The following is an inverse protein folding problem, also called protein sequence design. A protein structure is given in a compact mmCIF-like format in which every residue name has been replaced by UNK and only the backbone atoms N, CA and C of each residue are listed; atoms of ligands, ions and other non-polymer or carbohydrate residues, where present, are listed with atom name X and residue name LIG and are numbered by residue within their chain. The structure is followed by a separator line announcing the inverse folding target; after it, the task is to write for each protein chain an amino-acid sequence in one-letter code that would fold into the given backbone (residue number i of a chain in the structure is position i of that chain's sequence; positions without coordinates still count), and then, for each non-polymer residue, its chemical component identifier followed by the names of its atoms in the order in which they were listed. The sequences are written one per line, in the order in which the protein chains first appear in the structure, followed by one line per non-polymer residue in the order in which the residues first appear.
data_IF_796319886425
#
_entry.id   IF_796319886425
#
_cell.length_a   1.000
_cell.length_b   1.000
_cell.length_c   1.000
_cell.angle_alpha   90.00
_cell.angle_beta   90.00
_cell.angle_gamma   90.00
#
_symmetry.space_group_name_H-M   'P 1'
#
loop_
_entity.id
_entity.type
_entity.pdbx_description
1 polymer ?
#
# COMPACT_ATOMS: atom_id res chain seq x y z
N UNK A 1 -4.53 -8.86 -16.24
CA UNK A 1 -3.08 -8.47 -15.16
C UNK A 1 -4.27 -7.34 -14.93
N UNK A 2 -4.91 -7.45 -13.79
CA UNK A 2 -5.97 -6.57 -13.18
C UNK A 2 -6.67 -6.84 -11.61
N UNK A 3 -5.81 -8.26 -11.36
CA UNK A 3 -5.79 -8.66 -9.56
C UNK A 3 -5.33 -7.98 -8.77
N UNK A 4 -4.07 -7.24 -8.72
CA UNK A 4 -3.11 -6.56 -7.65
C UNK A 4 -3.69 -5.43 -7.36
N UNK A 5 -4.53 -4.53 -8.09
CA UNK A 5 -4.71 -3.41 -7.63
C UNK A 5 -6.38 -3.81 -6.49
N UNK A 6 -6.88 -4.38 -6.14
CA UNK A 6 -7.69 -4.71 -4.88
C UNK A 6 -6.92 -5.11 -3.24
N UNK A 7 -5.83 -5.13 -3.35
CA UNK A 7 -5.40 -5.62 -2.43
C UNK A 7 -4.78 -4.34 -1.23
N UNK A 8 -4.40 -3.45 -1.58
CA UNK A 8 -4.15 -1.91 -1.30
C UNK A 8 -5.33 -1.28 -0.46
N UNK A 9 -6.85 -1.41 -1.17
CA UNK A 9 -8.24 -0.92 -0.50
C UNK A 9 -8.34 -2.09 0.69
N UNK A 10 -8.30 -3.59 0.50
CA UNK A 10 -8.60 -4.24 1.84
C UNK A 10 -7.57 -3.82 2.96
N UNK A 11 -6.87 -2.78 3.09
CA UNK A 11 -6.11 -2.54 4.20
C UNK A 11 -6.59 -1.85 4.99
N UNK A 12 -7.55 -1.76 4.49
CA UNK A 12 -8.99 -0.11 5.36
C UNK A 12 -10.18 -0.63 5.61
N UNK A 13 -10.42 -2.42 5.42
CA UNK A 13 -11.49 -3.22 6.25
C UNK A 13 -10.86 -2.86 7.78
N UNK A 14 -10.78 -1.64 8.16
CA UNK A 14 -11.63 -1.30 8.80
C UNK A 14 -12.73 -1.89 9.78
N UNK A 15 -12.11 -2.29 10.56
CA UNK A 15 -12.97 -2.29 11.90
C UNK A 15 -13.58 -1.44 12.39
N UNK A 16 -14.28 -0.72 11.41
CA UNK A 16 -15.44 -0.11 12.11
C UNK A 16 -16.59 -1.18 12.55
N UNK A 17 -15.84 -1.25 13.81
CA UNK A 17 -17.26 -1.90 15.26
C UNK A 17 -18.42 -1.31 14.77
N UNK A 18 -19.02 -1.48 13.97
CA UNK A 18 -20.12 -0.90 13.87
C UNK A 18 -20.96 -0.78 15.39
N UNK A 19 -20.42 0.20 16.13
CA UNK A 19 -21.11 0.63 16.89
C UNK A 19 -22.87 1.07 16.80
N UNK A 20 -23.23 1.20 15.57
CA UNK A 20 -24.74 1.54 15.33
C UNK A 20 -25.65 -0.08 14.94
N UNK A 21 -26.41 -0.48 15.68
CA UNK A 21 -27.75 -1.22 15.55
C UNK A 21 -27.19 -2.68 16.25
N UNK A 22 -27.66 -2.94 17.37
CA UNK A 22 -28.48 -4.13 18.20
C UNK A 22 -29.73 -3.27 18.85
N UNK A 23 -30.92 -2.60 17.90
CA UNK A 23 -31.96 -1.82 18.58
C UNK A 23 -33.11 -3.29 19.18
N UNK A 24 -32.52 -3.62 20.49
CA UNK A 24 -33.76 -4.09 21.27
C UNK A 24 -33.39 -4.93 22.29
N UNK A 25 -32.08 -4.81 22.96
CA UNK A 25 -31.77 -5.12 24.05
C UNK A 25 -32.37 -4.54 25.06
N UNK A 26 -33.33 -4.17 25.33
CA UNK A 26 -34.08 -4.17 26.40
C UNK A 26 -33.48 -3.88 27.79
N UNK A 27 -33.67 -3.41 28.47
CA UNK A 27 -33.12 -2.16 29.78
C UNK A 27 -33.66 -3.04 30.76
N UNK A 28 -32.89 -3.87 31.21
CA UNK A 28 -33.26 -5.12 32.47
C UNK A 28 -32.57 -4.35 33.60
N UNK A 29 -33.26 -3.61 34.49
CA UNK A 29 -32.92 -3.02 35.88
C UNK A 29 -31.67 -3.68 36.16
N UNK A 30 -30.93 -2.13 36.56
CA UNK A 30 -29.87 -1.84 37.62
C UNK A 30 -28.96 -2.85 38.31
N UNK A 31 -27.99 -3.44 37.90
CA UNK A 31 -26.61 -3.38 37.87
C UNK A 31 -26.08 -2.27 38.65
N UNK A 32 -25.96 -2.13 39.81
CA UNK A 32 -25.06 -0.77 40.21
C UNK A 32 -23.67 -1.30 40.34
N UNK A 33 -22.78 -1.26 38.94
CA UNK A 33 -21.34 -0.65 38.59
C UNK A 33 -20.66 -0.69 39.67
N UNK A 34 -20.05 -0.72 40.11
CA UNK A 34 -19.33 -0.75 41.64
C UNK A 34 -18.70 0.73 40.91
N UNK A 35 -18.38 1.73 41.68
CA UNK A 35 -17.71 2.54 41.25
C UNK A 35 -16.48 2.30 41.90
N UNK A 36 -15.52 1.98 40.89
CA UNK A 36 -14.25 1.65 41.73
C UNK A 36 -13.49 2.48 40.67
N UNK A 37 -12.93 3.40 41.35
CA UNK A 37 -11.77 4.44 40.77
C UNK A 37 -10.53 3.43 39.55
N UNK A 38 -10.37 2.69 40.39
CA UNK A 38 -8.79 1.92 39.43
C UNK A 38 -9.91 0.98 38.09
N UNK A 39 -11.37 0.55 38.26
CA UNK A 39 -11.62 0.11 36.98
C UNK A 39 -11.85 0.79 36.08
N UNK A 40 -12.50 2.23 36.05
CA UNK A 40 -12.98 3.43 35.22
C UNK A 40 -11.48 4.05 34.88
N UNK A 41 -10.09 3.96 35.60
CA UNK A 41 -9.31 4.48 35.22
C UNK A 41 -8.49 3.35 33.95
N UNK A 42 -8.46 2.64 34.41
CA UNK A 42 -7.78 1.22 33.50
C UNK A 42 -8.85 1.13 31.81
N UNK A 43 -9.83 1.17 32.24
CA UNK A 43 -10.79 1.22 30.90
C UNK A 43 -10.80 2.07 30.34
N UNK A 44 -10.92 3.82 30.76
CA UNK A 44 -10.35 4.77 29.89
C UNK A 44 -9.13 4.86 28.98
N UNK A 45 -8.08 4.06 30.00
CA UNK A 45 -6.36 4.10 29.43
C UNK A 45 -6.74 2.80 28.12
N UNK A 46 -6.89 1.89 28.05
CA UNK A 46 -7.10 0.61 27.18
C UNK A 46 -7.89 1.10 25.97
N UNK A 47 -8.96 1.85 26.21
CA UNK A 47 -9.66 2.99 24.96
C UNK A 47 -8.84 3.74 24.11
N UNK A 48 -8.16 4.66 25.25
CA UNK A 48 -7.12 5.49 24.62
C UNK A 48 -6.02 4.88 24.10
N UNK A 49 -5.44 3.71 24.30
CA UNK A 49 -4.41 2.66 23.92
C UNK A 49 -5.36 2.00 22.42
N UNK A 50 -6.30 1.71 22.26
CA UNK A 50 -6.97 1.51 20.67
C UNK A 50 -7.08 2.23 20.35
N UNK A 51 -7.56 3.72 20.73
CA UNK A 51 -7.96 4.87 19.42
C UNK A 51 -6.23 5.03 18.95
N UNK A 52 -5.00 4.90 19.10
CA UNK A 52 -3.71 5.56 19.04
C UNK A 52 -3.59 4.04 18.01
N UNK A 53 -4.25 2.98 18.05
CA UNK A 53 -3.52 1.93 17.33
C UNK A 53 -2.36 1.21 18.16
N UNK A 54 -2.71 1.47 19.75
CA UNK A 54 -1.83 0.21 20.21
C UNK A 54 -2.23 -0.86 21.03
N UNK A 55 -2.37 -1.54 19.97
CA UNK A 55 -2.81 -2.90 20.49
C UNK A 55 -2.65 -3.72 21.58
N UNK A 56 -1.89 -4.02 21.37
CA UNK A 56 -0.70 -4.99 22.36
C UNK A 56 -0.45 -4.50 23.84
N UNK A 57 -0.54 -3.11 23.57
CA UNK A 57 -0.20 -1.94 25.10
C UNK A 57 -1.47 -2.12 25.88
N UNK A 58 -2.79 -2.15 24.73
CA UNK A 58 -4.48 -1.64 25.24
C UNK A 58 -4.76 -3.70 25.70
N UNK A 59 -4.46 -4.40 25.15
CA UNK A 59 -4.87 -5.84 25.41
C UNK A 59 -3.84 -6.06 27.08
N UNK A 60 -2.78 -5.46 27.38
CA UNK A 60 -1.95 -6.02 28.72
C UNK A 60 -2.43 -5.00 29.54
N UNK A 61 -3.46 -3.97 28.90
CA UNK A 61 -4.49 -2.92 30.03
C UNK A 61 -5.54 -3.60 30.25
N UNK A 62 -6.41 -4.40 28.89
CA UNK A 62 -7.51 -4.87 29.65
C UNK A 62 -7.80 -6.22 29.99
N UNK A 63 -6.40 -7.07 30.47
CA UNK A 63 -6.09 -8.20 31.59
C UNK A 63 -5.94 -7.68 32.86
N UNK A 64 -5.54 -6.08 32.97
CA UNK A 64 -5.22 -5.80 34.45
C UNK A 64 -6.97 -5.17 35.08
N UNK A 65 -8.18 -5.31 34.24
CA UNK A 65 -9.10 -4.67 34.49
C UNK A 65 -9.81 -6.21 34.57
N UNK A 66 -10.57 -6.30 35.73
CA UNK A 66 -11.45 -7.37 36.46
C UNK A 66 -12.17 -8.06 35.56
N UNK A 67 -12.44 -9.08 35.26
CA UNK A 67 -12.72 -10.17 34.86
C UNK A 67 -14.35 -9.86 35.52
N UNK A 68 -15.66 -10.95 34.66
CA UNK A 68 -17.14 -10.73 35.34
C UNK A 68 -17.43 -9.64 34.75
N UNK A 69 -17.55 -8.50 33.84
CA UNK A 69 -18.43 -7.71 33.26
C UNK A 69 -18.38 -8.49 31.45
N UNK A 70 -19.25 -8.35 30.72
CA UNK A 70 -19.67 -9.12 29.62
C UNK A 70 -18.41 -8.44 28.36
N UNK A 71 -18.88 -7.48 28.76
CA UNK A 71 -18.73 -6.10 28.06
C UNK A 71 -16.97 -6.18 27.76
N UNK A 72 -16.38 -6.16 28.83
CA UNK A 72 -14.79 -6.57 28.88
C UNK A 72 -14.46 -7.77 29.30
N UNK A 73 -14.57 -8.66 29.36
CA UNK A 73 -14.33 -10.04 28.34
C UNK A 73 -14.35 -10.14 27.10
N UNK A 74 -15.39 -9.73 26.64
CA UNK A 74 -15.50 -9.48 25.27
C UNK A 74 -14.75 -8.72 24.54
N UNK A 75 -14.02 -7.09 24.85
CA UNK A 75 -12.92 -6.62 24.65
C UNK A 75 -11.54 -6.85 24.73
N UNK A 76 -11.77 -7.67 25.30
CA UNK A 76 -10.10 -8.64 25.90
C UNK A 76 -10.19 -9.70 24.58
N UNK A 77 -11.13 -10.28 24.20
CA UNK A 77 -11.13 -11.87 23.67
C UNK A 77 -10.94 -11.11 21.88
N UNK A 78 -11.55 -9.55 21.72
CA UNK A 78 -11.65 -9.46 20.49
C UNK A 78 -10.08 -8.76 20.26
N UNK A 79 -9.30 -8.37 21.13
CA UNK A 79 -7.93 -7.86 21.14
C UNK A 79 -7.09 -9.04 21.22
N UNK A 80 -7.21 -10.19 21.60
CA UNK A 80 -6.83 -11.30 21.57
C UNK A 80 -6.75 -12.25 20.45
N UNK A 81 -7.87 -12.09 19.50
CA UNK A 81 -7.92 -12.32 18.66
C UNK A 81 -7.22 -11.51 17.03
N UNK A 82 -7.37 -10.10 17.81
CA UNK A 82 -6.25 -9.11 16.37
C UNK A 82 -5.09 -9.31 17.00
N UNK A 83 -4.82 -9.42 17.98
CA UNK A 83 -3.11 -10.02 17.98
C UNK A 83 -2.46 -11.04 17.29
N UNK A 84 -3.07 -12.19 17.62
CA UNK A 84 -3.13 -13.53 16.68
C UNK A 84 -3.41 -13.42 15.06
N UNK A 85 -4.55 -12.14 14.96
CA UNK A 85 -4.45 -12.27 13.21
C UNK A 85 -3.23 -11.45 12.98
N UNK A 86 -2.59 -10.52 13.67
CA UNK A 86 -1.58 -9.70 13.48
C UNK A 86 0.08 -10.40 13.15
N UNK A 87 0.10 -11.40 14.22
CA UNK A 87 1.01 -12.20 14.52
C UNK A 87 1.20 -13.25 13.22
N UNK A 88 -0.09 -13.83 12.63
CA UNK A 88 -0.24 -14.88 11.27
C UNK A 88 0.18 -13.93 10.39
N UNK A 89 0.02 -12.70 10.32
CA UNK A 89 0.39 -11.82 8.90
C UNK A 89 1.58 -11.64 9.21
N UNK A 90 2.20 -11.26 10.17
CA UNK A 90 3.76 -11.42 10.16
C UNK A 90 4.46 -12.23 9.73
N UNK A 91 3.91 -13.47 10.07
CA UNK A 91 4.74 -15.11 9.74
C UNK A 91 4.23 -15.06 7.88
N UNK A 92 3.30 -15.04 7.58
CA UNK A 92 2.31 -14.85 6.17
C UNK A 92 3.77 -13.90 5.50
N UNK A 93 3.72 -12.92 5.38
CA UNK A 93 4.76 -11.91 5.04
C UNK A 93 5.90 -12.33 4.69
N UNK A 94 6.70 -12.78 6.20
CA UNK A 94 8.04 -13.26 6.32
C UNK A 94 8.08 -14.40 5.13
N UNK A 95 7.41 -15.45 5.20
CA UNK A 95 7.07 -16.37 3.84
C UNK A 95 7.30 -15.73 2.51
N UNK A 96 6.39 -14.84 2.63
CA UNK A 96 6.35 -14.24 1.22
C UNK A 96 7.66 -13.51 0.57
N UNK A 97 7.78 -12.64 1.85
CA UNK A 97 9.45 -12.20 1.21
C UNK A 97 10.31 -12.60 1.21
N UNK A 98 10.74 -14.06 1.32
CA UNK A 98 11.60 -15.08 1.05
C UNK A 98 11.82 -15.44 -0.09
N UNK A 99 10.20 -16.03 -0.48
CA UNK A 99 9.80 -16.25 -1.60
C UNK A 99 9.75 -15.16 -2.76
N UNK A 100 9.44 -13.80 -2.81
CA UNK A 100 9.51 -13.01 -3.63
C UNK A 100 10.90 -12.62 -4.00
N UNK A 101 11.77 -12.36 -2.85
CA UNK A 101 13.10 -12.55 -3.39
C UNK A 101 14.03 -13.52 -4.13
N UNK A 102 13.52 -14.32 -3.69
CA UNK A 102 14.29 -15.71 -5.22
C UNK A 102 13.68 -15.58 -6.40
N UNK A 103 12.47 -15.42 -6.29
CA UNK A 103 12.01 -15.28 -7.57
C UNK A 103 12.77 -14.06 -8.31
N UNK A 104 12.98 -12.79 -7.60
CA UNK A 104 13.61 -11.41 -7.88
C UNK A 104 14.94 -12.29 -8.63
N UNK A 105 15.52 -12.66 -7.55
CA UNK A 105 16.80 -13.26 -8.69
C UNK A 105 17.01 -13.94 -9.37
N UNK A 106 15.98 -14.91 -9.36
CA UNK A 106 15.92 -16.10 -10.39
C UNK A 106 15.55 -15.40 -12.06
N UNK A 107 14.92 -13.89 -11.99
CA UNK A 107 14.59 -13.11 -12.91
C UNK A 107 15.94 -12.79 -12.99
N UNK A 108 16.64 -12.05 -12.51
CA UNK A 108 18.21 -11.34 -12.04
C UNK A 108 18.61 -12.33 -13.38
N UNK A 109 18.63 -13.58 -12.83
CA UNK A 109 20.18 -14.37 -13.50
C UNK A 109 19.21 -14.91 -15.09
N UNK A 110 18.03 -14.33 -15.26
CA UNK A 110 17.76 -14.60 -16.98
C UNK A 110 17.62 -13.38 -17.74
N UNK A 111 18.01 -11.72 -16.77
CA UNK A 111 17.76 -10.83 -17.87
C UNK A 111 16.72 -9.92 -17.91
N UNK A 112 15.54 -10.80 -17.01
CA UNK A 112 14.11 -10.34 -16.89
C UNK A 112 14.17 -9.25 -15.57
N UNK A 113 14.86 -8.28 -16.17
CA UNK A 113 14.64 -7.07 -15.15
C UNK A 113 13.49 -6.45 -14.73
N UNK A 114 12.80 -6.48 -15.76
CA UNK A 114 11.03 -6.00 -15.42
C UNK A 114 10.31 -6.57 -14.75
N UNK A 115 10.70 -7.73 -14.56
CA UNK A 115 9.80 -8.98 -13.44
C UNK A 115 10.93 -9.02 -12.32
N UNK A 116 11.85 -8.89 -12.27
CA UNK A 116 12.91 -8.71 -10.88
C UNK A 116 12.25 -7.56 -10.43
N UNK A 117 11.89 -6.78 -11.27
CA UNK A 117 11.64 -5.22 -9.98
C UNK A 117 10.27 -5.47 -9.38
N UNK A 118 8.89 -6.14 -10.23
CA UNK A 118 7.95 -6.64 -9.85
C UNK A 118 7.82 -7.04 -8.72
N UNK A 119 9.31 -8.23 -8.57
CA UNK A 119 9.03 -8.88 -7.91
C UNK A 119 9.81 -8.08 -6.24
N UNK A 120 10.51 -7.33 -6.54
CA UNK A 120 11.51 -6.54 -5.45
C UNK A 120 10.81 -5.59 -5.03
N UNK A 121 9.60 -5.50 -5.88
CA UNK A 121 8.42 -4.53 -4.85
C UNK A 121 7.40 -5.08 -3.98
N UNK A 122 7.14 -6.43 -4.42
CA UNK A 122 6.36 -7.15 -3.94
C UNK A 122 7.01 -7.72 -2.43
N UNK A 123 8.57 -7.99 -2.56
CA UNK A 123 8.81 -8.18 -1.61
C UNK A 123 9.17 -6.93 -0.73
N UNK A 124 9.06 -5.34 -1.54
CA UNK A 124 9.19 -4.54 -0.35
C UNK A 124 7.94 -4.27 0.57
N UNK A 125 6.92 -4.51 0.00
CA UNK A 125 5.62 -4.30 0.61
C UNK A 125 5.19 -5.79 1.95
N UNK A 126 6.31 -6.58 1.91
CA UNK A 126 6.19 -7.47 2.70
C UNK A 126 7.16 -7.34 3.85
N UNK A 127 8.31 -6.46 4.17
CA UNK A 127 9.68 -6.49 4.77
C UNK A 127 8.94 -5.58 5.97
N UNK A 128 9.69 -6.31 7.21
CA UNK A 128 9.64 -5.28 8.30
C UNK A 128 10.58 -3.91 8.33
N UNK A 129 12.01 -4.18 7.36
CA UNK A 129 12.95 -3.26 7.59
C UNK A 129 12.90 -3.09 5.84
N UNK A 130 12.06 -2.41 5.39
CA UNK A 130 12.24 -1.21 4.11
C UNK A 130 13.28 -0.74 3.90
N UNK A 131 14.07 -0.10 4.90
CA UNK A 131 15.36 1.15 4.31
C UNK A 131 16.69 -0.14 4.64
N UNK A 132 16.28 -1.29 4.81
CA UNK A 132 17.72 -2.54 5.11
C UNK A 132 17.50 -3.10 3.95
N UNK A 133 16.26 -3.06 3.20
CA UNK A 133 15.96 -3.75 2.38
C UNK A 133 16.61 -3.27 1.00
N UNK A 134 16.21 -2.07 0.69
CA UNK A 134 16.33 -0.96 -0.20
C UNK A 134 18.32 -0.90 -0.34
N UNK A 135 18.93 -1.21 0.37
CA UNK A 135 20.03 -0.70 0.56
C UNK A 135 20.62 -2.38 0.41
N UNK A 136 20.02 -3.31 0.29
CA UNK A 136 20.87 -4.88 -0.65
C UNK A 136 21.68 -4.89 -1.87
N UNK A 137 22.90 -4.94 -1.71
CA UNK A 137 23.77 -4.96 -3.02
C UNK A 137 23.23 -5.55 -4.26
N UNK A 138 22.42 -6.52 -4.17
CA UNK A 138 22.04 -7.55 -5.15
C UNK A 138 20.28 -6.29 -6.08
N UNK A 139 19.89 -5.74 -4.92
CA UNK A 139 18.90 -4.71 -5.25
C UNK A 139 19.54 -3.41 -5.82
N UNK A 140 20.40 -2.87 -5.48
CA UNK A 140 21.54 -2.04 -6.24
C UNK A 140 22.13 -2.37 -7.53
N UNK A 141 22.05 -3.40 -7.41
CA UNK A 141 22.68 -4.59 -9.31
C UNK A 141 21.56 -4.34 -9.96
N UNK A 142 20.37 -5.11 -9.42
CA UNK A 142 19.70 -4.80 -10.19
C UNK A 142 18.74 -3.57 -10.77
N UNK A 143 18.91 -2.23 -9.83
CA UNK A 143 18.24 -1.15 -10.43
C UNK A 143 19.29 -0.81 -11.53
N UNK A 144 20.37 -1.06 -11.08
CA UNK A 144 21.74 -0.12 -12.47
C UNK A 144 21.31 -1.17 -13.91
N UNK A 145 20.93 -2.35 -13.67
CA UNK A 145 20.93 -2.95 -14.91
C UNK A 145 19.50 -2.56 -15.50
N UNK A 146 18.84 -2.43 -14.54
CA UNK A 146 17.52 -2.26 -15.17
C UNK A 146 17.56 -0.60 -15.68
N UNK A 147 18.05 0.23 -15.32
CA UNK A 147 18.32 1.71 -15.63
C UNK A 147 18.90 1.77 -16.93
N UNK A 148 19.88 1.28 -16.86
CA UNK A 148 20.88 0.53 -18.54
C UNK A 148 19.71 0.30 -19.29
N UNK A 149 19.24 -1.01 -18.96
CA UNK A 149 17.99 -1.16 -20.08
C UNK A 149 17.22 -0.77 -20.53
N UNK A 150 16.56 0.31 -19.29
CA UNK A 150 15.56 1.31 -19.50
C UNK A 150 16.23 2.32 -20.86
N UNK A 151 17.39 3.11 -20.25
CA UNK A 151 17.92 3.77 -21.73
C UNK A 151 17.83 3.20 -23.30
N UNK A 152 18.85 1.79 -23.15
CA UNK A 152 18.17 1.18 -24.59
C UNK A 152 17.05 1.53 -24.83
N UNK A 153 16.24 1.02 -24.32
CA UNK A 153 14.89 0.97 -24.63
C UNK A 153 14.30 2.53 -24.96
N UNK A 154 14.56 3.53 -24.06
CA UNK A 154 14.06 5.12 -24.88
C UNK A 154 15.07 4.55 -25.77
N UNK A 155 16.10 4.99 -26.37
CA UNK A 155 16.81 5.10 -27.57
C UNK A 155 16.53 4.57 -28.65
N UNK A 156 15.72 4.03 -28.57
CA UNK A 156 14.78 2.85 -29.61
C UNK A 156 13.20 3.62 -29.32
N UNK A 157 12.82 4.21 -28.93
CA UNK A 157 11.71 4.86 -28.71
C UNK A 157 10.76 3.58 -27.96
N UNK A 158 11.18 2.63 -27.77
CA UNK A 158 10.25 1.43 -26.78
C UNK A 158 9.95 2.15 -25.60
N UNK A 159 8.51 3.10 -25.80
CA UNK A 159 8.34 3.84 -24.39
C UNK A 159 7.77 3.32 -23.23
N UNK A 160 6.94 1.96 -23.34
CA UNK A 160 6.21 1.43 -22.93
C UNK A 160 6.70 0.54 -22.27
N UNK A 161 7.91 -0.43 -23.05
CA UNK A 161 9.08 -1.09 -22.03
C UNK A 161 9.36 -0.69 -20.91
N UNK A 162 10.14 0.89 -21.39
CA UNK A 162 11.01 1.72 -20.38
C UNK A 162 9.85 2.25 -18.96
N UNK A 163 9.08 2.08 -19.34
CA UNK A 163 8.11 2.87 -18.46
C UNK A 163 7.50 1.60 -17.89
N UNK A 164 7.61 0.36 -17.92
CA UNK A 164 7.58 -0.60 -17.29
C UNK A 164 8.90 -0.85 -16.59
N UNK A 165 9.79 -0.67 -16.47
CA UNK A 165 11.29 -0.40 -15.89
C UNK A 165 11.08 0.55 -14.63
N UNK A 166 10.62 2.07 -14.78
CA UNK A 166 10.48 2.96 -14.32
C UNK A 166 9.78 2.91 -13.02
N UNK A 167 8.41 2.74 -13.26
CA UNK A 167 7.25 2.67 -12.71
C UNK A 167 7.52 2.18 -11.01
N UNK A 168 8.13 0.41 -11.58
CA UNK A 168 8.16 -0.14 -9.82
C UNK A 168 9.35 0.60 -9.42
N UNK A 169 10.71 1.22 -10.73
CA UNK A 169 11.77 2.14 -9.42
C UNK A 169 11.02 3.19 -8.84
N UNK A 170 10.00 3.76 -9.03
CA UNK A 170 9.47 4.75 -9.05
C UNK A 170 8.80 4.52 -7.48
N UNK A 171 7.71 3.36 -7.34
CA UNK A 171 7.24 3.01 -6.43
C UNK A 171 8.28 2.15 -4.97
N UNK A 172 9.23 1.23 -5.84
CA UNK A 172 10.43 1.19 -4.91
C UNK A 172 10.77 2.15 -3.72
N UNK A 173 11.43 3.52 -4.75
CA UNK A 173 12.09 4.36 -4.15
C UNK A 173 11.35 5.50 -4.59
N UNK A 174 9.88 6.16 -3.40
CA UNK A 174 9.11 6.85 -3.31
C UNK A 174 9.71 8.07 -2.83
N UNK A 175 10.70 7.74 -2.91
CA UNK A 175 11.83 9.13 -2.04
C UNK A 175 12.63 10.10 -2.93
N UNK A 176 12.71 9.14 -4.29
CA UNK A 176 14.08 9.65 -4.89
C UNK A 176 13.16 10.34 -6.11
N UNK A 177 13.47 11.07 -6.12
CA UNK A 177 12.54 12.37 -7.27
C UNK A 177 13.07 11.69 -8.78
N UNK A 178 14.21 11.59 -9.12
CA UNK A 178 14.84 10.83 -10.07
C UNK A 178 14.09 10.18 -10.67
N UNK A 179 13.84 8.80 -10.59
CA UNK A 179 13.11 7.79 -10.42
C UNK A 179 11.69 8.60 -11.41
N UNK A 180 10.58 8.99 -10.04
CA UNK A 180 9.55 9.98 -10.65
C UNK A 180 10.06 11.13 -12.03
N UNK A 181 10.25 11.35 -11.89
CA UNK A 181 10.70 11.98 -12.94
C UNK A 181 11.07 11.27 -14.60
N UNK A 182 11.72 10.35 -14.51
CA UNK A 182 11.79 9.20 -15.82
C UNK A 182 10.64 8.84 -16.05
N UNK A 183 9.75 8.12 -15.26
CA UNK A 183 8.19 7.81 -15.65
C UNK A 183 7.68 8.81 -16.08
N UNK A 184 7.20 10.02 -15.59
CA UNK A 184 6.92 11.31 -16.10
C UNK A 184 7.08 11.54 -17.42
N UNK A 185 8.90 11.18 -17.88
CA UNK A 185 8.93 11.67 -19.18
C UNK A 185 8.51 10.52 -20.36
N UNK A 186 8.64 9.36 -19.99
CA UNK A 186 8.09 8.14 -20.68
C UNK A 186 6.68 8.36 -20.70
N UNK A 187 5.81 8.72 -19.62
CA UNK A 187 4.25 8.52 -20.05
C UNK A 187 3.61 10.01 -20.91
N UNK A 188 4.80 10.81 -20.57
CA UNK A 188 4.96 11.95 -21.79
C UNK A 188 4.89 11.74 -23.29
N UNK A 189 6.06 10.36 -23.48
CA UNK A 189 6.40 10.33 -25.01
C UNK A 189 5.34 9.25 -24.84
N UNK A 190 4.42 7.85 -24.53
CA UNK A 190 3.62 7.45 -24.40
C UNK A 190 2.08 7.64 -24.97
N UNK A 191 2.26 9.39 -24.26
CA UNK A 191 0.79 9.82 -24.65
C UNK A 191 0.79 10.33 -25.59
N UNK A 192 2.30 10.92 -26.39
CA UNK A 192 2.38 11.79 -27.58
C UNK A 192 2.03 10.49 -28.75
N UNK A 193 3.08 9.31 -28.58
CA UNK A 193 3.31 8.59 -29.48
C UNK A 193 1.38 7.91 -29.69
N UNK A 194 0.28 7.72 -28.69
CA UNK A 194 -1.37 7.66 -28.34
C UNK A 194 -1.85 8.77 -29.24
N UNK A 195 -1.20 9.97 -29.02
CA UNK A 195 -2.25 11.01 -29.88
C UNK A 195 -2.03 11.34 -31.21
N UNK A 196 -0.53 10.59 -31.66
CA UNK A 196 -0.31 10.78 -33.16
C UNK A 196 -0.34 9.51 -33.95
N UNK A 197 -0.83 8.50 -33.17
CA UNK A 197 -0.84 7.22 -33.77
C UNK A 197 -1.42 7.42 -34.99
N UNK A 198 -1.51 6.80 -35.86
CA UNK A 198 -2.12 6.57 -37.85
C UNK A 198 -3.63 6.35 -37.34
N UNK A 199 -3.92 5.48 -36.88
CA UNK A 199 -5.19 5.21 -36.01
C UNK A 199 -5.95 6.14 -35.65
N UNK A 200 -5.70 7.96 -34.94
CA UNK A 200 -6.14 8.64 -34.22
C UNK A 200 -6.21 9.80 -35.67
N UNK A 201 -7.63 10.30 -35.73
CA UNK A 201 -8.18 11.27 -36.52
C UNK A 201 -7.33 12.86 -36.08
N UNK A 202 -6.04 12.97 -35.35
CA UNK A 202 -5.49 13.92 -34.97
C UNK A 202 -5.70 14.88 -35.78
N UNK A 203 -5.26 15.11 -36.89
CA UNK A 203 -5.47 15.94 -37.94
C UNK A 203 -6.51 17.05 -38.19
N UNK A 204 -7.54 15.68 -38.16
CA UNK A 204 -8.82 15.98 -38.51
C UNK A 204 -9.52 17.19 -36.92
N UNK A 205 -9.35 16.71 -36.03
CA UNK A 205 -9.49 17.45 -34.90
C UNK A 205 -8.74 18.67 -35.10
N UNK A 206 -7.43 18.76 -35.49
CA UNK A 206 -6.48 20.21 -35.58
C UNK A 206 -6.45 21.03 -36.95
N UNK A 207 -7.66 20.48 -37.65
CA UNK A 207 -8.01 21.44 -38.70
C UNK A 207 -9.14 22.20 -38.57
N UNK A 208 -9.94 21.76 -37.57
CA UNK A 208 -11.46 21.96 -36.64
C UNK A 208 -10.72 23.33 -35.92
N UNK A 209 -9.53 23.03 -34.74
CA UNK A 209 -9.12 24.49 -34.27
C UNK A 209 -9.09 25.51 -34.54
N UNK A 210 -9.82 26.69 -34.23
CA UNK A 210 -9.55 27.83 -34.24
C UNK A 210 -8.44 28.44 -33.56
N UNK A 211 -8.19 29.81 -34.25
CA UNK A 211 -7.54 30.57 -33.29
C UNK A 211 -8.24 30.76 -31.59
N UNK A 212 -9.46 31.11 -32.03
CA UNK A 212 -10.33 31.76 -30.64
C UNK A 212 -10.42 30.94 -29.75
N UNK A 213 -10.43 29.15 -29.85
CA UNK A 213 -10.29 28.20 -28.89
C UNK A 213 -8.93 28.27 -27.93
N UNK A 214 -8.00 29.09 -28.87
CA UNK A 214 -6.48 28.84 -27.95
C UNK A 214 -6.70 30.41 -27.02
N UNK A 215 -7.13 31.07 -27.68
CA UNK A 215 -7.43 32.33 -27.03
C UNK A 215 -8.27 32.44 -25.83
N UNK A 216 -9.01 31.73 -25.51
CA UNK A 216 -10.13 31.01 -24.81
C UNK A 216 -9.89 30.06 -23.76
N UNK A 217 -8.87 29.48 -23.72
CA UNK A 217 -7.99 28.15 -22.75
C UNK A 217 -6.98 29.21 -22.33
N UNK A 218 -6.30 30.25 -22.57
CA UNK A 218 -5.38 31.28 -22.04
C UNK A 218 -6.03 31.93 -21.68
N UNK A 219 -7.24 31.99 -21.43
CA UNK A 219 -8.07 33.03 -20.05
C UNK A 219 -8.42 32.05 -18.81
N UNK A 220 -8.44 30.89 -18.79
CA UNK A 220 -9.28 30.01 -18.07
C UNK A 220 -8.28 29.61 -17.34
#
# INVERSE_FOLDING_TARGET
MMQHLSMRILRLLGLLVVVALIPGQTRAAGTHRPQDPGFDGLWKQGIDLVERGRFDSALDTFRQVPSGEPLTDQVRTWLEEYSASQAARAEADRADFEKYIRYAKQRIEREEYRHALEWALAAADCTEDREAFLRADWLSDLVDHALEQAEELRAEAKWREAWGLYWPLAELFDREPRYEQLEREVLTHLRLDMIFADDNDWRDGLEKVRWEDAESALEA
#
